data_IF_114628100724
#
_entry.id   IF_114628100724
#
_cell.length_a   1.000
_cell.length_b   1.000
_cell.length_c   1.000
_cell.angle_alpha   90.00
_cell.angle_beta   90.00
_cell.angle_gamma   90.00
#
_symmetry.space_group_name_H-M   'P 1'
#
loop_
_entity.id
_entity.type
_entity.pdbx_description
1 polymer ?
#
# COMPACT_ATOMS: atom_id res chain seq x y z
N UNK A 1 -11.78 -18.37 -24.09
CA UNK A 1 -12.27 -18.93 -23.20
C UNK A 1 -12.11 -20.86 -23.24
N UNK A 2 -11.84 -21.53 -23.18
CA UNK A 2 -11.79 -23.03 -23.59
C UNK A 2 -12.45 -24.06 -22.93
N UNK A 3 -13.94 -23.84 -23.26
CA UNK A 3 -14.99 -24.74 -22.80
C UNK A 3 -13.88 -26.15 -23.43
N UNK A 4 -13.09 -26.87 -22.61
CA UNK A 4 -12.57 -28.37 -23.08
C UNK A 4 -14.28 -29.11 -22.76
N UNK A 5 -14.30 -30.60 -23.37
CA UNK A 5 -14.89 -31.66 -23.17
C UNK A 5 -15.10 -31.78 -21.84
N UNK A 6 -13.78 -31.39 -20.78
CA UNK A 6 -13.80 -32.15 -19.60
C UNK A 6 -14.36 -31.35 -18.65
N UNK A 7 -15.25 -30.09 -18.76
CA UNK A 7 -15.69 -29.11 -18.21
C UNK A 7 -15.07 -27.82 -17.56
N UNK A 8 -15.64 -26.89 -16.96
CA UNK A 8 -14.78 -25.54 -16.44
C UNK A 8 -13.03 -26.13 -16.05
N UNK A 9 -12.36 -25.27 -16.50
CA UNK A 9 -11.02 -24.70 -16.20
C UNK A 9 -10.51 -23.67 -15.58
N UNK A 10 -9.39 -23.46 -14.61
CA UNK A 10 -9.47 -21.97 -14.21
C UNK A 10 -8.33 -21.79 -15.20
N UNK A 11 -8.36 -20.59 -15.94
CA UNK A 11 -6.90 -19.74 -16.47
C UNK A 11 -5.75 -20.21 -15.44
N UNK A 12 -4.99 -20.32 -16.81
CA UNK A 12 -3.42 -20.27 -16.16
C UNK A 12 -2.88 -19.12 -15.59
N UNK A 13 -1.81 -19.36 -14.83
CA UNK A 13 -0.99 -18.20 -14.32
C UNK A 13 -0.05 -17.48 -15.08
N UNK A 14 0.20 -18.28 -16.19
CA UNK A 14 1.36 -18.05 -17.67
C UNK A 14 0.84 -17.31 -18.23
N UNK A 15 -0.77 -16.88 -18.47
CA UNK A 15 -1.06 -15.54 -18.99
C UNK A 15 -1.10 -14.16 -18.33
N UNK A 16 -0.85 -14.28 -17.39
CA UNK A 16 0.19 -12.95 -16.72
C UNK A 16 1.48 -12.67 -16.78
N UNK A 17 1.65 -11.98 -17.36
CA UNK A 17 3.36 -11.21 -17.51
C UNK A 17 4.19 -11.33 -15.84
N UNK A 18 5.53 -11.70 -16.40
CA UNK A 18 6.60 -11.93 -15.60
C UNK A 18 6.49 -10.49 -14.54
N UNK A 19 7.07 -10.70 -13.74
CA UNK A 19 8.07 -9.38 -12.74
C UNK A 19 8.84 -9.03 -13.62
N UNK A 20 9.27 -7.70 -13.78
CA UNK A 20 10.74 -6.70 -14.32
C UNK A 20 10.95 -6.44 -12.93
N UNK A 21 12.14 -7.23 -12.66
CA UNK A 21 12.65 -6.62 -11.56
C UNK A 21 14.03 -5.27 -11.62
N UNK A 22 13.33 -4.49 -10.88
CA UNK A 22 14.14 -3.18 -11.13
C UNK A 22 14.80 -2.87 -9.89
N UNK A 23 16.47 -3.68 -9.96
CA UNK A 23 17.66 -3.49 -9.04
C UNK A 23 17.99 -1.98 -9.03
N UNK A 24 17.40 -1.11 -7.75
CA UNK A 24 18.51 -0.09 -7.42
C UNK A 24 19.73 -0.35 -7.09
N UNK A 25 20.75 0.55 -7.62
CA UNK A 25 21.83 0.60 -7.08
C UNK A 25 21.96 1.23 -5.54
N UNK A 26 23.28 0.34 -4.78
CA UNK A 26 22.65 0.63 -3.75
C UNK A 26 23.83 1.92 -3.45
N UNK A 27 24.73 2.30 -4.13
CA UNK A 27 25.28 3.40 -3.83
C UNK A 27 24.46 5.00 -4.35
N UNK A 28 23.34 4.87 -5.05
CA UNK A 28 22.41 5.53 -4.90
C UNK A 28 21.70 5.73 -3.72
N UNK A 29 20.96 4.37 -3.16
CA UNK A 29 20.42 4.49 -2.17
C UNK A 29 21.63 5.04 -0.85
N UNK A 30 22.74 4.73 -0.72
CA UNK A 30 23.44 5.48 0.47
C UNK A 30 23.59 6.76 0.08
N UNK A 31 23.45 6.87 -0.58
CA UNK A 31 23.94 8.55 -1.78
C UNK A 31 22.62 9.37 -1.04
N UNK A 32 21.36 8.96 -0.98
CA UNK A 32 20.41 9.53 -0.53
C UNK A 32 19.68 9.42 0.88
N UNK A 33 20.64 8.36 1.67
CA UNK A 33 20.27 8.34 2.71
C UNK A 33 21.57 9.50 3.73
N UNK A 34 22.79 10.24 2.40
CA UNK A 34 23.81 10.51 3.67
C UNK A 34 22.63 12.19 3.11
N UNK A 35 22.30 12.08 1.84
CA UNK A 35 21.40 14.06 1.82
C UNK A 35 20.23 14.23 2.67
N UNK A 36 19.63 13.12 3.20
CA UNK A 36 18.61 13.17 4.40
C UNK A 36 19.45 13.72 5.23
N UNK A 37 20.62 13.05 5.75
CA UNK A 37 21.16 13.14 7.40
C UNK A 37 21.64 14.61 7.28
N UNK A 38 22.50 15.16 6.24
CA UNK A 38 22.82 16.63 5.61
C UNK A 38 22.22 17.21 5.48
N UNK A 39 20.75 17.24 4.89
CA UNK A 39 19.35 18.33 5.19
C UNK A 39 19.05 18.59 6.05
N UNK A 40 19.12 17.66 7.09
CA UNK A 40 18.41 17.90 8.05
C UNK A 40 19.55 18.26 9.16
N UNK A 41 21.11 18.26 8.89
CA UNK A 41 21.82 19.05 10.11
C UNK A 41 22.06 20.02 9.25
N UNK A 42 21.80 20.57 8.20
CA UNK A 42 21.45 21.93 7.64
C UNK A 42 20.36 22.68 8.04
N UNK A 43 19.53 22.49 8.37
CA UNK A 43 18.92 22.97 9.64
C UNK A 43 18.21 22.55 10.79
N UNK A 44 19.72 22.39 11.38
CA UNK A 44 19.78 22.42 12.94
C UNK A 44 19.08 20.94 13.59
N UNK A 45 18.92 20.11 12.91
CA UNK A 45 17.84 18.44 13.45
C UNK A 45 18.83 17.89 13.14
N UNK A 46 19.21 17.15 14.75
CA UNK A 46 20.52 15.87 14.27
C UNK A 46 19.61 14.60 14.28
N UNK A 47 19.39 14.07 13.60
CA UNK A 47 18.95 12.81 13.04
C UNK A 47 20.08 11.65 12.21
N UNK A 48 19.50 10.12 12.16
CA UNK A 48 20.42 9.21 11.20
C UNK A 48 19.67 8.11 11.02
N UNK A 49 20.12 8.19 9.76
CA UNK A 49 19.12 7.01 8.75
C UNK A 49 19.59 6.33 9.60
N UNK A 50 18.86 4.61 9.70
CA UNK A 50 19.33 3.54 10.89
C UNK A 50 18.64 2.35 9.88
N UNK A 51 17.54 2.54 9.04
CA UNK A 51 17.28 1.29 8.54
C UNK A 51 16.59 1.99 6.82
N UNK A 52 16.79 0.91 5.99
CA UNK A 52 16.50 1.29 4.77
C UNK A 52 15.83 0.47 4.04
N UNK A 53 13.97 0.67 3.81
CA UNK A 53 13.49 0.02 3.01
C UNK A 53 12.92 -0.07 1.78
N UNK A 54 13.71 -0.75 0.79
CA UNK A 54 13.36 -0.37 -0.78
C UNK A 54 12.10 -1.20 -1.33
N UNK A 55 11.24 -0.53 -1.47
CA UNK A 55 9.93 -0.69 -2.71
C UNK A 55 10.21 -0.53 -4.09
N UNK A 56 8.98 -0.51 -4.80
CA UNK A 56 9.16 -0.82 -6.01
C UNK A 56 9.03 0.69 -6.82
N UNK A 57 8.45 1.50 -5.89
CA UNK A 57 8.37 2.93 -6.40
C UNK A 57 9.01 4.02 -5.40
N UNK A 58 9.38 3.86 -4.44
CA UNK A 58 9.82 4.98 -3.03
C UNK A 58 10.60 3.50 -2.45
N UNK A 59 11.54 4.55 -2.01
CA UNK A 59 12.65 3.61 -0.86
C UNK A 59 12.19 4.39 0.45
N UNK A 60 12.16 3.66 1.74
CA UNK A 60 11.88 4.37 3.15
C UNK A 60 12.82 4.67 3.75
N UNK A 61 13.22 5.32 4.12
CA UNK A 61 14.62 6.01 4.91
C UNK A 61 13.61 6.10 6.64
N UNK A 62 14.08 5.15 7.01
CA UNK A 62 14.16 4.97 8.51
C UNK A 62 15.49 5.99 9.11
N UNK A 63 14.69 6.97 9.71
CA UNK A 63 15.75 8.28 10.27
C UNK A 63 15.41 8.28 12.19
N UNK A 64 15.99 7.80 12.60
CA UNK A 64 16.47 8.40 14.28
C UNK A 64 16.27 9.52 14.69
N UNK A 65 15.53 10.24 15.11
CA UNK A 65 15.59 11.49 15.84
C UNK A 65 16.94 12.01 16.64
N UNK A 66 17.83 12.47 16.38
CA UNK A 66 18.78 12.72 17.65
C UNK A 66 18.58 13.65 18.58
N UNK A 67 19.48 14.68 19.06
CA UNK A 67 19.19 15.59 20.26
C UNK A 67 19.31 16.53 19.40
N UNK A 68 18.38 17.62 20.27
CA UNK A 68 18.58 18.87 20.48
C UNK A 68 19.18 19.95 21.44
N UNK A 69 20.28 19.90 21.62
CA UNK A 69 21.10 20.80 22.50
C UNK A 69 21.46 22.39 23.04
N UNK A 70 21.11 22.59 23.67
CA UNK A 70 21.33 23.88 24.14
C UNK A 70 22.81 24.54 24.65
N UNK A 71 23.35 25.56 24.51
CA UNK A 71 24.52 25.74 25.28
C UNK A 71 24.38 27.58 25.80
N UNK A 72 24.98 27.74 26.58
CA UNK A 72 24.74 28.61 27.33
C UNK A 72 26.94 29.30 27.37
N UNK A 73 26.72 30.25 27.34
CA UNK A 73 27.96 31.25 27.30
C UNK A 73 28.04 31.65 28.82
N UNK A 74 29.11 31.02 29.14
CA UNK A 74 29.46 31.46 30.93
C UNK A 74 30.59 32.28 30.82
N UNK A 75 30.87 33.21 30.91
CA UNK A 75 32.26 34.69 31.33
C UNK A 75 32.58 34.20 32.56
N UNK A 76 33.79 33.31 32.87
CA UNK A 76 34.43 33.56 34.34
C UNK A 76 35.34 34.53 34.05
N UNK A 77 35.45 35.44 35.34
CA UNK A 77 36.28 36.26 35.18
C UNK A 77 37.51 35.48 35.88
N UNK A 78 39.07 35.60 35.83
CA UNK A 78 39.99 35.01 36.24
C UNK A 78 40.19 36.46 37.37
N UNK A 79 41.56 36.11 38.53
CA UNK A 79 42.19 36.78 39.20
C UNK A 79 42.62 37.71 39.25
N UNK A 80 43.16 37.68 37.75
CA UNK A 80 44.00 38.77 36.87
C UNK A 80 43.34 39.67 35.78
N UNK A 81 41.52 39.48 35.69
CA UNK A 81 40.78 40.34 34.95
C UNK A 81 40.24 39.84 33.96
N UNK A 82 41.68 38.88 33.08
CA UNK A 82 40.86 38.01 31.92
C UNK A 82 39.32 37.50 32.03
N UNK A 83 38.75 37.61 30.98
CA UNK A 83 37.50 36.83 30.98
C UNK A 83 37.72 35.72 29.94
N UNK A 84 37.63 34.35 30.75
CA UNK A 84 37.15 33.33 29.84
C UNK A 84 35.66 33.13 29.54
N UNK A 85 35.46 32.48 28.01
CA UNK A 85 34.33 32.13 28.13
C UNK A 85 33.97 30.96 27.67
N UNK A 86 33.39 30.28 28.67
CA UNK A 86 33.43 28.64 28.54
C UNK A 86 31.71 28.22 28.04
N UNK A 87 31.73 27.65 27.19
CA UNK A 87 30.45 27.13 26.66
C UNK A 87 30.04 25.85 27.69
N UNK A 88 29.15 26.18 27.90
CA UNK A 88 28.35 24.64 28.85
C UNK A 88 26.55 24.14 28.34
N UNK A 89 26.83 22.98 28.24
CA UNK A 89 26.19 22.01 27.85
C UNK A 89 24.17 22.48 29.06
N UNK A 90 22.95 23.41 28.57
CA UNK A 90 22.29 23.63 29.55
C UNK A 90 21.08 22.80 29.25
N UNK A 91 20.77 22.30 28.23
CA UNK A 91 19.81 21.60 28.23
C UNK A 91 19.73 20.13 26.91
N UNK A 92 19.33 18.92 26.88
CA UNK A 92 19.58 17.85 26.05
C UNK A 92 17.95 17.47 25.99
N UNK A 93 17.72 17.30 24.60
CA UNK A 93 16.23 16.90 24.70
C UNK A 93 16.19 16.36 23.07
N UNK A 94 15.86 15.05 22.99
CA UNK A 94 15.29 14.43 22.18
C UNK A 94 14.69 15.51 20.90
N UNK A 95 15.03 15.40 19.79
CA UNK A 95 14.38 16.31 18.63
C UNK A 95 13.16 15.62 18.88
N UNK A 96 12.31 16.76 18.42
CA UNK A 96 10.78 16.72 18.43
C UNK A 96 10.56 16.68 16.63
N UNK A 97 9.52 15.01 16.49
CA UNK A 97 8.71 15.00 15.38
C UNK A 97 8.46 16.10 14.66
N UNK A 98 7.51 16.80 14.85
CA UNK A 98 7.42 18.18 14.28
C UNK A 98 8.36 19.10 13.81
N UNK A 99 9.39 18.72 14.12
CA UNK A 99 11.08 19.71 13.37
C UNK A 99 11.56 18.84 12.28
N UNK A 100 11.24 17.30 12.12
CA UNK A 100 11.42 16.72 10.66
C UNK A 100 10.14 17.03 9.74
N UNK A 101 9.13 16.50 10.30
CA UNK A 101 7.90 16.81 9.93
C UNK A 101 7.68 17.71 8.60
N UNK A 102 8.37 18.83 9.26
CA UNK A 102 8.10 19.95 8.56
C UNK A 102 9.32 20.59 7.45
N UNK A 103 9.89 19.89 7.30
CA UNK A 103 11.10 19.75 6.43
C UNK A 103 10.50 19.28 5.38
N UNK A 104 9.39 18.53 5.18
CA UNK A 104 9.00 17.87 3.76
C UNK A 104 9.68 18.52 2.79
N UNK A 105 9.46 19.67 2.72
CA UNK A 105 9.68 20.39 1.34
C UNK A 105 10.96 20.64 1.11
N UNK A 106 12.16 20.98 2.14
CA UNK A 106 13.56 21.37 2.31
C UNK A 106 13.93 19.79 1.61
N UNK A 107 13.62 18.88 2.45
CA UNK A 107 13.62 17.46 2.03
C UNK A 107 13.66 17.12 0.67
N UNK A 108 12.79 17.44 0.30
CA UNK A 108 12.40 17.04 -1.07
C UNK A 108 13.23 17.93 -2.27
N UNK A 109 13.50 19.63 -1.74
CA UNK A 109 14.45 20.17 -2.26
C UNK A 109 15.86 19.64 -2.69
N UNK A 110 16.30 19.14 -1.14
CA UNK A 110 17.67 18.62 -1.34
C UNK A 110 17.96 17.30 -1.97
N UNK A 111 17.43 16.58 -2.01
CA UNK A 111 16.89 15.19 -2.86
C UNK A 111 16.55 15.12 -4.72
N UNK A 112 16.42 16.52 -4.91
CA UNK A 112 15.60 16.62 -6.13
C UNK A 112 14.45 15.99 -6.40
N UNK A 113 13.48 15.92 -5.74
CA UNK A 113 12.55 14.90 -5.45
C UNK A 113 11.38 15.93 -5.95
N UNK A 114 10.18 15.85 -6.26
CA UNK A 114 8.74 16.30 -5.90
C UNK A 114 8.19 16.38 -4.93
N UNK A 115 8.49 15.51 -4.40
CA UNK A 115 8.02 15.23 -2.39
C UNK A 115 8.33 14.34 -1.84
N UNK A 116 8.27 14.32 -0.68
CA UNK A 116 8.72 13.38 0.06
C UNK A 116 7.48 12.93 1.20
N UNK A 117 7.14 11.61 1.36
CA UNK A 117 6.02 11.66 2.40
C UNK A 117 6.62 10.89 3.70
N UNK A 118 6.47 12.11 5.21
CA UNK A 118 6.90 11.79 6.18
C UNK A 118 5.79 10.70 7.20
N UNK A 119 6.34 9.55 7.72
CA UNK A 119 5.55 8.44 8.15
C UNK A 119 6.09 8.50 9.71
N UNK A 120 5.57 9.41 10.59
CA UNK A 120 5.85 10.00 12.08
C UNK A 120 5.01 9.82 13.29
N UNK A 121 5.49 8.56 14.40
CA UNK A 121 6.43 7.88 14.01
C UNK A 121 6.04 6.52 12.79
N UNK A 122 6.68 5.73 12.31
CA UNK A 122 6.44 4.65 11.76
C UNK A 122 6.00 3.54 12.86
N UNK A 123 4.68 2.40 12.93
CA UNK A 123 3.73 1.79 13.44
C UNK A 123 4.93 0.65 14.04
N UNK A 124 4.69 0.56 15.74
CA UNK A 124 5.50 -0.48 16.37
C UNK A 124 7.14 0.02 16.43
N UNK A 125 7.62 1.14 15.89
CA UNK A 125 9.04 1.46 15.63
C UNK A 125 8.87 2.35 16.41
N UNK A 126 10.71 3.38 17.03
CA UNK A 126 10.49 4.40 17.68
C UNK A 126 11.83 5.19 16.57
N UNK A 127 10.78 5.41 15.53
CA UNK A 127 11.85 6.07 14.48
C UNK A 127 10.32 6.73 13.67
N UNK A 128 11.32 7.41 12.98
CA UNK A 128 10.32 8.19 11.11
C UNK A 128 10.52 8.18 9.93
N UNK A 129 9.76 7.55 9.18
CA UNK A 129 9.67 7.15 8.07
C UNK A 129 10.00 8.11 6.88
N UNK A 130 10.67 8.32 5.98
CA UNK A 130 11.32 8.99 4.97
C UNK A 130 11.03 8.49 3.73
N UNK A 131 9.73 8.26 2.82
CA UNK A 131 9.51 7.71 1.58
C UNK A 131 10.14 9.11 0.23
N UNK A 132 11.12 8.37 -0.31
CA UNK A 132 11.72 8.90 -0.70
C UNK A 132 11.21 8.31 -2.48
N UNK A 133 10.94 9.33 -3.73
CA UNK A 133 10.43 8.40 -5.12
C UNK A 133 11.63 7.79 -5.45
N UNK A 134 11.71 6.24 -6.14
CA UNK A 134 12.58 5.94 -6.94
C UNK A 134 13.53 6.73 -8.12
N UNK A 135 14.11 6.77 -8.52
CA UNK A 135 14.61 7.05 -10.03
C UNK A 135 14.18 6.42 -10.80
N UNK A 136 14.10 4.90 -11.16
CA UNK A 136 13.57 4.18 -11.83
C UNK A 136 12.14 3.49 -10.95
N UNK A 137 11.57 3.13 -11.59
CA UNK A 137 10.16 2.78 -10.86
C UNK A 137 9.82 0.81 -11.24
N UNK A 138 9.72 0.27 -10.35
CA UNK A 138 9.98 -1.23 -10.53
C UNK A 138 7.89 -1.46 -10.96
N UNK A 139 7.78 -1.91 -12.31
CA UNK A 139 6.16 -2.09 -12.38
C UNK A 139 5.88 -3.21 -10.93
N UNK A 140 4.63 -3.07 -10.44
CA UNK A 140 4.24 -4.19 -9.50
C UNK A 140 3.18 -5.02 -10.19
N UNK A 141 3.74 -6.08 -11.10
CA UNK A 141 2.74 -6.95 -11.64
C UNK A 141 2.03 -7.85 -10.58
N UNK A 142 0.57 -8.32 -11.36
CA UNK A 142 -0.40 -8.73 -9.97
C UNK A 142 0.06 -10.33 -10.46
N UNK A 143 0.91 -10.95 -10.71
CA UNK A 143 1.53 -12.18 -10.74
C UNK A 143 2.58 -11.90 -9.31
N UNK A 144 3.25 -11.13 -9.46
CA UNK A 144 4.48 -10.68 -8.91
C UNK A 144 3.89 -10.87 -7.31
N UNK A 145 2.51 -10.90 -6.79
CA UNK A 145 1.89 -10.58 -5.40
C UNK A 145 0.89 -11.97 -5.21
N UNK A 146 0.20 -12.63 -6.49
CA UNK A 146 -0.22 -13.94 -6.57
C UNK A 146 0.81 -15.03 -6.19
N UNK A 147 2.28 -15.08 -6.99
CA UNK A 147 2.82 -16.15 -6.65
C UNK A 147 3.67 -15.82 -4.86
N UNK A 148 3.68 -14.97 -4.11
CA UNK A 148 3.81 -14.72 -2.96
C UNK A 148 3.21 -15.92 -1.78
N UNK A 149 3.94 -16.65 -1.30
CA UNK A 149 3.49 -16.78 -0.07
C UNK A 149 2.48 -16.40 0.88
N UNK A 150 2.40 -15.17 0.95
CA UNK A 150 1.38 -14.24 1.47
C UNK A 150 -0.14 -14.58 0.83
N UNK A 151 -0.13 -14.74 0.08
CA UNK A 151 -1.39 -14.64 -1.15
C UNK A 151 -1.62 -16.28 -0.88
N UNK A 152 -1.06 -17.01 -1.12
CA UNK A 152 -0.74 -18.41 -1.44
C UNK A 152 -1.56 -18.99 0.19
N UNK A 153 -1.34 -18.21 1.07
CA UNK A 153 -1.81 -18.88 2.60
C UNK A 153 -2.93 -18.38 2.53
N UNK A 154 -3.76 -17.18 1.92
CA UNK A 154 -5.40 -16.48 2.48
C UNK A 154 -6.06 -17.29 1.44
N UNK A 155 -5.47 -17.24 0.09
CA UNK A 155 -6.22 -18.19 -0.76
C UNK A 155 -6.53 -19.76 0.04
N UNK A 156 -5.75 -20.46 0.56
CA UNK A 156 -5.94 -21.59 0.66
C UNK A 156 -7.33 -21.98 1.88
N UNK A 157 -7.51 -20.86 2.20
CA UNK A 157 -8.18 -20.85 3.35
C UNK A 157 -9.94 -19.66 2.81
N UNK A 158 -9.51 -18.77 1.80
CA UNK A 158 -10.87 -18.08 1.25
C UNK A 158 -11.03 -18.12 -0.25
N UNK A 159 -11.67 -17.98 -0.38
CA UNK A 159 -12.41 -17.99 -1.97
C UNK A 159 -12.03 -16.99 -2.85
N UNK A 160 -12.47 -15.75 -1.65
CA UNK A 160 -12.73 -14.07 -2.13
C UNK A 160 -10.94 -13.63 -1.46
N UNK A 161 -10.13 -14.19 -1.61
CA UNK A 161 -8.72 -14.06 -1.51
C UNK A 161 -8.09 -12.54 -3.05
N UNK A 162 -7.93 -11.47 -2.00
CA UNK A 162 -8.00 -10.04 -3.31
C UNK A 162 -6.16 -9.70 -3.02
N UNK A 163 -5.64 -9.39 -4.22
CA UNK A 163 -4.13 -8.64 -4.20
C UNK A 163 -4.57 -7.03 -4.34
N UNK A 164 -3.73 -6.65 -3.42
CA UNK A 164 -3.67 -5.16 -3.54
C UNK A 164 -3.04 -4.56 -3.99
N UNK A 165 -1.42 -5.17 -4.37
CA UNK A 165 0.03 -4.75 -4.43
C UNK A 165 1.12 -5.26 -3.69
N UNK A 166 1.97 -4.30 -3.64
CA UNK A 166 3.27 -3.80 -3.01
C UNK A 166 3.18 -3.07 -2.07
N UNK A 167 3.53 -3.37 -0.64
CA UNK A 167 3.50 -1.68 -0.25
C UNK A 167 4.79 -0.94 -0.70
N UNK A 168 5.46 0.11 0.36
CA UNK A 168 6.27 1.00 0.45
C UNK A 168 7.85 0.01 0.94
N UNK A 169 8.22 -1.21 1.36
CA UNK A 169 8.92 -1.42 1.36
C UNK A 169 8.86 -3.19 0.41
N UNK A 170 8.45 -3.00 -0.74
CA UNK A 170 8.07 -4.34 -1.46
C UNK A 170 7.72 -5.51 -0.64
N UNK A 171 6.65 -5.29 0.12
CA UNK A 171 6.25 -7.00 0.95
C UNK A 171 4.87 -6.58 -0.25
N UNK A 172 4.37 -8.13 0.14
CA UNK A 172 2.80 -8.33 -0.76
C UNK A 172 1.50 -7.75 0.34
N UNK A 173 0.99 -6.88 -0.38
CA UNK A 173 -0.03 -6.31 0.34
C UNK A 173 -1.37 -7.31 -0.35
N UNK A 174 -2.33 -8.31 0.24
CA UNK A 174 -3.11 -9.11 0.08
C UNK A 174 -4.37 -9.14 1.27
N UNK A 175 -5.53 -9.51 0.92
CA UNK A 175 -6.24 -9.00 1.83
C UNK A 175 -7.35 -10.04 1.43
N UNK A 176 -8.61 -10.85 2.62
CA UNK A 176 -9.42 -11.35 1.90
C UNK A 176 -10.68 -10.23 2.44
N UNK A 177 -11.38 -10.61 1.17
CA UNK A 177 -12.81 -9.60 0.75
C UNK A 177 -14.03 -10.83 1.96
N UNK A 178 -13.63 -11.82 2.84
CA UNK A 178 -15.02 -12.36 3.40
C UNK A 178 -14.59 -11.50 4.72
N UNK A 179 -13.56 -11.40 5.39
CA UNK A 179 -13.05 -10.66 6.93
C UNK A 179 -13.16 -8.74 6.58
N UNK A 180 -13.34 -8.42 5.13
CA UNK A 180 -13.50 -7.25 4.98
C UNK A 180 -15.19 -7.29 4.14
N UNK A 181 -15.96 -7.71 4.57
CA UNK A 181 -17.00 -8.07 3.59
C UNK A 181 -17.62 -6.64 3.05
N UNK A 182 -17.36 -5.85 2.47
CA UNK A 182 -17.47 -4.64 1.90
C UNK A 182 -15.95 -3.75 1.76
N UNK A 183 -15.50 -3.33 0.85
CA UNK A 183 -14.14 -2.56 0.20
C UNK A 183 -14.84 -1.17 -0.41
N UNK A 184 -14.74 -0.34 -0.13
CA UNK A 184 -14.91 0.65 -1.38
C UNK A 184 -13.62 1.53 -1.53
N UNK A 185 -13.65 1.82 -3.00
CA UNK A 185 -12.63 2.40 -3.86
C UNK A 185 -12.90 3.77 -4.54
N UNK A 186 -11.36 5.01 -4.43
CA UNK A 186 -11.62 5.98 -4.41
C UNK A 186 -10.66 6.32 -4.67
N UNK A 187 -10.53 7.44 -6.12
CA UNK A 187 -9.26 7.91 -6.29
C UNK A 187 -9.74 8.64 -7.62
N UNK A 188 -9.07 10.26 -7.76
CA UNK A 188 -8.98 11.08 -9.20
C UNK A 188 -8.57 10.71 -10.34
N UNK A 189 -9.37 10.70 -11.62
CA UNK A 189 -8.83 9.92 -13.05
C UNK A 189 -7.29 10.39 -13.06
N UNK A 190 -6.77 8.96 -13.20
CA UNK A 190 -5.63 8.67 -13.62
C UNK A 190 -5.00 8.10 -12.19
N UNK A 191 -5.32 7.57 -11.28
CA UNK A 191 -4.83 7.43 -10.30
C UNK A 191 -5.12 5.80 -10.07
N UNK A 192 -5.20 5.40 -11.17
CA UNK A 192 -4.84 3.77 -10.66
C UNK A 192 -6.35 3.13 -10.57
N UNK A 193 -7.50 3.56 -9.80
CA UNK A 193 -8.62 3.16 -9.64
C UNK A 193 -9.06 1.83 -10.64
N UNK A 194 -9.19 2.41 -11.91
CA UNK A 194 -10.00 0.61 -12.78
C UNK A 194 -9.02 -0.53 -12.86
N UNK A 195 -7.35 0.23 -13.01
CA UNK A 195 -5.97 -1.23 -12.74
C UNK A 195 -6.22 -2.00 -11.52
N UNK A 196 -6.53 -0.71 -10.31
CA UNK A 196 -7.17 -1.77 -9.17
C UNK A 196 -8.28 -2.70 -8.93
N UNK A 197 -9.41 -2.06 -9.40
CA UNK A 197 -10.76 -3.00 -9.56
C UNK A 197 -10.58 -4.12 -10.60
N UNK A 198 -9.67 -4.20 -11.64
CA UNK A 198 -9.71 -5.21 -12.72
C UNK A 198 -8.72 -5.74 -12.65
N UNK A 199 -7.34 -5.79 -11.42
CA UNK A 199 -6.35 -6.39 -10.57
C UNK A 199 -7.19 -7.38 -9.68
N UNK A 200 -8.04 -7.00 -8.83
CA UNK A 200 -8.98 -7.75 -8.18
C UNK A 200 -10.18 -8.46 -8.94
N UNK A 201 -11.14 -8.02 -9.71
CA UNK A 201 -11.28 -9.11 -10.36
C UNK A 201 -10.89 -10.33 -11.30
N UNK A 202 -9.51 -10.16 -12.54
CA UNK A 202 -8.80 -10.58 -12.62
C UNK A 202 -7.99 -11.87 -11.73
N UNK A 203 -7.70 -11.25 -10.53
CA UNK A 203 -7.64 -11.96 -9.29
C UNK A 203 -8.56 -13.08 -8.66
N UNK A 204 -9.85 -12.53 -8.38
CA UNK A 204 -10.44 -13.61 -8.66
C UNK A 204 -11.25 -14.65 -9.19
N UNK A 205 -10.85 -14.17 -10.84
CA UNK A 205 -10.94 -14.62 -11.50
C UNK A 205 -9.89 -16.24 -11.82
N UNK A 206 -8.67 -15.79 -11.92
CA UNK A 206 -7.91 -16.95 -11.95
C UNK A 206 -8.49 -18.07 -11.02
N UNK A 207 -8.81 -17.99 -10.12
CA UNK A 207 -8.87 -18.89 -8.81
C UNK A 207 -10.08 -18.92 -8.19
N UNK A 208 -10.90 -18.91 -9.17
CA UNK A 208 -12.34 -18.97 -8.73
C UNK A 208 -13.13 -19.62 -9.53
N UNK A 209 -14.21 -21.02 -9.93
CA UNK A 209 -15.02 -21.37 -10.67
C UNK A 209 -16.04 -20.33 -10.77
N UNK A 210 -17.02 -20.14 -12.03
CA UNK A 210 -18.54 -19.63 -11.84
C UNK A 210 -19.23 -20.35 -10.26
N UNK A 211 -18.83 -21.34 -9.62
CA UNK A 211 -19.81 -22.19 -9.05
C UNK A 211 -18.98 -21.55 -7.11
N UNK A 212 -18.04 -21.14 -7.23
CA UNK A 212 -17.51 -20.41 -6.38
C UNK A 212 -17.50 -19.34 -5.87
N UNK A 213 -17.41 -18.56 -7.34
CA UNK A 213 -17.37 -16.87 -7.35
C UNK A 213 -18.67 -16.26 -8.27
N UNK A 214 -19.86 -15.72 -7.92
CA UNK A 214 -20.30 -14.90 -9.22
C UNK A 214 -20.21 -13.88 -8.83
N UNK A 215 -20.73 -12.61 -10.19
CA UNK A 215 -20.18 -11.23 -10.03
C UNK A 215 -21.68 -10.37 -10.60
N UNK A 216 -22.14 -9.39 -10.21
CA UNK A 216 -22.88 -8.61 -11.05
C UNK A 216 -22.13 -7.05 -10.77
N UNK A 217 -21.93 -7.10 -12.17
CA UNK A 217 -21.13 -6.00 -12.65
C UNK A 217 -21.81 -4.54 -12.79
N UNK A 218 -21.71 -3.27 -12.15
CA UNK A 218 -22.29 -2.44 -12.57
C UNK A 218 -21.84 -1.12 -13.26
N UNK A 219 -22.04 -0.74 -14.18
CA UNK A 219 -20.87 0.68 -14.75
C UNK A 219 -22.08 0.93 -15.53
N UNK A 220 -22.40 1.87 -14.82
CA UNK A 220 -23.32 3.29 -15.68
C UNK A 220 -22.76 3.91 -16.85
N UNK A 221 -21.29 4.24 -16.41
CA UNK A 221 -20.86 4.70 -18.07
C UNK A 221 -20.26 4.24 -18.99
N UNK A 222 -20.22 2.75 -19.05
CA UNK A 222 -19.51 1.74 -19.72
C UNK A 222 -18.34 2.16 -20.29
N UNK A 223 -17.88 2.53 -19.44
CA UNK A 223 -15.52 2.62 -19.80
C UNK A 223 -15.12 1.45 -19.34
N UNK A 224 -15.67 0.71 -18.02
CA UNK A 224 -14.45 -0.32 -17.04
C UNK A 224 -15.04 -1.70 -16.99
N UNK A 225 -16.14 -1.87 -17.03
CA UNK A 225 -16.60 -3.34 -16.60
C UNK A 225 -17.34 -4.02 -17.58
N UNK A 226 -17.27 -3.27 -18.97
CA UNK A 226 -18.28 -4.00 -20.19
C UNK A 226 -17.11 -4.87 -20.67
N UNK A 227 -16.14 -5.00 -20.36
CA UNK A 227 -15.21 -5.64 -21.25
C UNK A 227 -14.98 -6.96 -20.11
N UNK A 228 -15.69 -7.27 -19.69
CA UNK A 228 -16.09 -8.60 -18.42
C UNK A 228 -17.32 -9.13 -19.38
N UNK A 229 -18.15 -8.82 -20.25
CA UNK A 229 -19.34 -9.27 -20.72
C UNK A 229 -18.92 -10.35 -21.07
N UNK A 230 -19.84 -11.18 -20.91
CA UNK A 230 -19.43 -12.83 -21.71
C UNK A 230 -18.42 -14.19 -20.76
N UNK A 231 -18.18 -13.28 -19.36
CA UNK A 231 -17.41 -14.69 -18.79
C UNK A 231 -18.35 -15.39 -18.04
N UNK A 232 -18.29 -16.07 -17.36
CA UNK A 232 -19.29 -17.46 -17.23
C UNK A 232 -19.79 -17.29 -15.54
N UNK A 233 -18.66 -16.18 -14.52
CA UNK A 233 -18.61 -15.78 -13.83
C UNK A 233 -20.04 -14.58 -13.06
N UNK A 234 -20.34 -14.15 -14.72
CA UNK A 234 -21.55 -13.09 -14.15
C UNK A 234 -22.67 -13.85 -14.17
N UNK A 235 -23.66 -13.26 -13.56
CA UNK A 235 -24.93 -13.80 -13.28
C UNK A 235 -25.81 -13.19 -14.31
N UNK A 236 -25.54 -11.79 -15.00
CA UNK A 236 -26.18 -11.00 -15.90
C UNK A 236 -25.32 -10.36 -16.87
N UNK A 237 -25.60 -9.72 -18.05
CA UNK A 237 -24.72 -9.02 -18.32
C UNK A 237 -24.98 -7.22 -17.67
N UNK A 238 -23.60 -7.13 -17.89
CA UNK A 238 -22.95 -5.88 -17.06
C UNK A 238 -23.71 -4.51 -17.38
N UNK A 239 -24.44 -4.17 -16.18
CA UNK A 239 -25.94 -3.72 -15.76
C UNK A 239 -25.67 -1.60 -16.00
N UNK A 240 -25.46 -1.37 -17.36
CA UNK A 240 -25.08 0.30 -17.69
C UNK A 240 -26.08 1.27 -17.52
N UNK A 241 -27.53 0.60 -16.86
CA UNK A 241 -28.80 0.64 -17.02
C UNK A 241 -29.07 1.49 -15.03
N UNK A 242 -29.27 2.52 -14.72
CA UNK A 242 -29.54 2.42 -13.62
C UNK A 242 -30.66 2.17 -12.86
N UNK A 243 -31.71 2.03 -13.42
CA UNK A 243 -33.06 1.81 -12.81
C UNK A 243 -32.53 -0.10 -12.51
N UNK A 244 -32.00 -0.67 -13.83
CA UNK A 244 -31.67 -2.09 -13.92
C UNK A 244 -30.80 -2.61 -12.44
N UNK A 245 -29.57 -1.26 -12.47
CA UNK A 245 -28.75 -1.30 -10.76
C UNK A 245 -29.21 -1.36 -10.09
N UNK A 246 -30.34 -0.59 -9.59
CA UNK A 246 -31.36 -0.57 -8.63
C UNK A 246 -32.26 -1.91 -8.79
N UNK A 247 -32.55 -2.65 -9.14
CA UNK A 247 -33.51 -3.88 -9.46
C UNK A 247 -32.24 -5.28 -8.91
N UNK A 248 -31.03 -5.01 -9.34
CA UNK A 248 -30.19 -5.47 -9.07
C UNK A 248 -29.67 -5.75 -7.45
N UNK A 249 -29.68 -4.38 -6.94
CA UNK A 249 -29.03 -4.26 -5.48
C UNK A 249 -30.51 -5.07 -4.87
N UNK A 250 -31.84 -4.89 -4.95
CA UNK A 250 -33.02 -5.24 -4.53
C UNK A 250 -33.16 -6.88 -4.66
N UNK A 251 -33.33 -7.54 -5.62
CA UNK A 251 -32.29 -8.87 -6.05
C UNK A 251 -31.16 -9.31 -4.92
N UNK A 252 -30.06 -8.82 -4.99
CA UNK A 252 -28.88 -8.94 -3.65
C UNK A 252 -30.03 -9.17 -2.39
N UNK A 253 -30.63 -8.44 -1.97
CA UNK A 253 -31.29 -7.99 -0.86
C UNK A 253 -31.75 -9.50 -0.79
N UNK A 254 -33.09 -9.70 -1.19
CA UNK A 254 -33.53 -10.99 -1.69
C UNK A 254 -33.02 -12.46 -1.75
N UNK A 255 -32.00 -12.30 -2.18
CA UNK A 255 -30.80 -13.44 -2.33
C UNK A 255 -30.44 -13.64 -0.74
N UNK A 256 -30.18 -12.75 0.11
CA UNK A 256 -29.36 -12.48 1.22
C UNK A 256 -30.33 -13.29 1.70
N UNK A 257 -31.08 -12.64 2.26
CA UNK A 257 -32.91 -13.37 3.22
C UNK A 257 -33.17 -14.78 2.30
N UNK A 258 -32.89 -15.41 1.22
CA UNK A 258 -33.16 -16.57 1.00
C UNK A 258 -32.22 -17.37 1.61
N UNK A 259 -31.05 -17.33 1.50
CA UNK A 259 -29.63 -18.01 2.13
C UNK A 259 -29.76 -18.08 3.84
N UNK A 260 -29.75 -16.61 4.35
CA UNK A 260 -30.64 -16.33 5.87
C UNK A 260 -31.27 -18.04 6.18
N UNK A 261 -32.83 -17.85 5.31
CA UNK A 261 -33.76 -19.00 5.57
C UNK A 261 -33.52 -20.69 5.03
N UNK A 262 -31.99 -20.29 4.30
CA UNK A 262 -31.75 -21.97 4.43
C UNK A 262 -30.75 -22.56 4.96
N UNK A 263 -29.89 -21.27 5.60
CA UNK A 263 -29.02 -21.62 6.75
C UNK A 263 -29.56 -21.95 7.70
N UNK A 264 -30.76 -21.00 8.06
CA UNK A 264 -31.28 -21.61 9.40
C UNK A 264 -32.24 -22.69 9.60
N UNK A 265 -32.52 -23.36 8.29
CA UNK A 265 -33.33 -24.44 8.11
C UNK A 265 -32.18 -25.62 8.28
N UNK A 266 -31.06 -25.59 7.86
CA UNK A 266 -29.82 -26.55 8.05
C UNK A 266 -28.86 -26.18 9.54
N UNK A 267 -29.33 -25.48 9.99
CA UNK A 267 -28.41 -24.58 11.05
C UNK A 267 -27.10 -24.71 11.07
N UNK A 268 -26.88 -24.01 10.28
CA UNK A 268 -24.99 -23.44 9.85
C UNK A 268 -25.52 -21.91 10.63
N UNK A 269 -24.44 -21.52 10.29
CA UNK A 269 -24.23 -20.10 10.35
C UNK A 269 -23.93 -19.10 9.89
N UNK A 270 -23.48 -19.35 8.81
CA UNK A 270 -22.36 -18.52 7.32
C UNK A 270 -22.22 -20.06 6.02
N UNK A 271 -21.77 -19.49 4.70
CA UNK A 271 -21.55 -20.37 3.63
C UNK A 271 -20.62 -21.36 3.95
N UNK A 272 -19.89 -21.14 4.87
CA UNK A 272 -18.59 -22.10 4.88
C UNK A 272 -18.93 -23.35 5.66
N UNK A 273 -19.90 -22.95 6.79
CA UNK A 273 -20.52 -24.17 7.57
C UNK A 273 -21.40 -24.64 6.69
#
# INVERSE_FOLDING_TARGET
LITTPGGWQLTPIEILDKPVEVELSQDDVNKRARVIEEALASYGVEAKVVQTNIGPTVTQFGVEPGWDRKYKEIKERDRDGSTQTRSEEVSKVRVRVDRITSLANDLALALAVHSVRIEAPVPGKSMVGIEVPNTVFGAVSLRSVIETAAFQRIRAKSKVAIVLGKGAGGEAIVADLARMPHLLIAGATGSGKTVCLESIICCLLLHNSPDDVQFIMIDPKRVELVIFNGIPNLVAPVVVDTDRALKALRWLNHEMDRRYRQFAQVGVRNIES
#
